data_IF_825910070945
#
_entry.id   IF_825910070945
#
_cell.length_a   1.000
_cell.length_b   1.000
_cell.length_c   1.000
_cell.angle_alpha   90.00
_cell.angle_beta   90.00
_cell.angle_gamma   90.00
#
_symmetry.space_group_name_H-M   'P 1'
#
loop_
_entity.id
_entity.type
_entity.pdbx_description
1 polymer ?
#
# COMPACT_ATOMS: atom_id res chain seq x y z
N UNK A 1 8.58 -26.15 -15.12
CA UNK A 1 8.75 -24.48 -15.92
C UNK A 1 7.82 -23.50 -15.67
N UNK A 2 6.29 -24.07 -16.30
CA UNK A 2 5.30 -23.08 -16.36
C UNK A 2 5.12 -22.52 -14.71
N UNK A 3 5.06 -23.29 -14.41
CA UNK A 3 4.47 -23.20 -12.56
C UNK A 3 5.39 -22.31 -12.19
N UNK A 4 6.90 -22.54 -12.38
CA UNK A 4 8.10 -21.83 -11.87
C UNK A 4 8.03 -20.39 -12.18
N UNK A 5 7.74 -20.52 -13.78
CA UNK A 5 7.70 -18.98 -14.50
C UNK A 5 6.49 -18.48 -13.78
N UNK A 6 5.12 -18.87 -13.39
CA UNK A 6 4.08 -18.25 -12.68
C UNK A 6 4.04 -17.68 -11.58
N UNK A 7 4.86 -18.67 -10.91
CA UNK A 7 5.05 -18.09 -9.05
C UNK A 7 5.80 -17.35 -9.17
N UNK A 8 7.52 -17.20 -10.12
CA UNK A 8 8.20 -15.89 -10.09
C UNK A 8 7.73 -14.89 -10.40
N UNK A 9 6.71 -14.73 -11.62
CA UNK A 9 5.96 -13.57 -11.70
C UNK A 9 5.08 -12.86 -10.67
N UNK A 10 4.34 -13.72 -9.62
CA UNK A 10 4.30 -13.07 -8.93
C UNK A 10 4.47 -13.36 -7.72
N UNK A 11 5.79 -13.61 -7.32
CA UNK A 11 6.28 -13.25 -6.30
C UNK A 11 7.51 -11.87 -6.44
N UNK A 12 7.65 -11.89 -7.89
CA UNK A 12 8.96 -10.70 -7.99
C UNK A 12 7.99 -9.49 -8.17
N UNK A 13 6.84 -9.90 -8.81
CA UNK A 13 5.75 -8.43 -9.40
C UNK A 13 5.08 -7.58 -7.99
N UNK A 14 5.12 -8.56 -7.06
CA UNK A 14 3.98 -7.90 -5.99
C UNK A 14 5.17 -7.87 -4.50
N UNK A 15 5.74 -7.11 -4.23
CA UNK A 15 7.00 -7.06 -2.83
C UNK A 15 5.97 -6.26 -1.90
N UNK A 16 6.10 -5.29 -2.74
CA UNK A 16 5.91 -4.03 -1.82
C UNK A 16 4.40 -3.09 -2.41
N UNK A 17 3.45 -2.68 -1.18
CA UNK A 17 2.24 -2.52 -1.40
C UNK A 17 2.01 -1.29 -0.84
N UNK A 18 1.56 0.07 -1.29
CA UNK A 18 1.14 1.01 -1.10
C UNK A 18 -0.43 1.30 -0.73
N UNK A 19 -0.80 1.79 0.60
CA UNK A 19 -2.32 1.66 0.79
C UNK A 19 -2.39 3.12 0.53
N UNK A 20 -2.80 4.01 0.11
CA UNK A 20 -3.98 5.46 0.07
C UNK A 20 -5.12 5.55 1.25
N UNK A 21 -4.93 5.57 2.51
CA UNK A 21 -5.72 5.81 3.39
C UNK A 21 -5.92 5.11 4.19
N UNK A 22 -4.53 4.17 4.86
CA UNK A 22 -4.18 2.93 5.33
C UNK A 22 -4.71 2.78 6.51
N UNK A 23 -5.25 3.96 7.15
CA UNK A 23 -5.96 3.32 8.72
C UNK A 23 -7.99 3.41 8.68
N UNK A 24 -7.84 3.82 7.45
CA UNK A 24 -9.10 3.50 7.42
C UNK A 24 -9.90 1.72 7.16
N UNK A 25 -11.23 1.82 7.47
CA UNK A 25 -11.94 0.71 7.66
C UNK A 25 -12.09 -0.30 6.70
N UNK A 26 -11.07 -1.52 6.80
CA UNK A 26 -11.03 -2.36 5.85
C UNK A 26 -9.55 -2.71 5.34
N UNK A 27 -9.12 -0.91 5.15
CA UNK A 27 -7.82 -1.46 4.97
C UNK A 27 -6.70 -1.56 5.28
N UNK A 28 -6.84 -1.18 6.72
CA UNK A 28 -6.28 -1.76 7.97
C UNK A 28 -5.94 -3.55 8.01
N UNK A 29 -6.87 -3.98 8.18
CA UNK A 29 -6.95 -5.50 8.10
C UNK A 29 -6.41 -5.49 6.83
N UNK A 30 -6.32 -5.51 6.07
CA UNK A 30 -5.81 -5.98 4.63
C UNK A 30 -4.49 -5.66 4.89
N UNK A 31 -4.08 -4.43 5.33
CA UNK A 31 -2.54 -4.17 5.31
C UNK A 31 -1.93 -5.20 6.31
N UNK A 32 -2.61 -5.42 7.38
CA UNK A 32 -1.99 -6.03 8.62
C UNK A 32 -1.98 -8.04 8.11
N UNK A 33 -2.68 -8.10 7.57
CA UNK A 33 -2.74 -9.39 6.56
C UNK A 33 -1.51 -9.60 5.80
N UNK A 34 -1.43 -8.45 5.11
CA UNK A 34 -0.04 -8.56 4.28
C UNK A 34 1.27 -8.42 4.64
N UNK A 35 1.39 -7.31 5.90
CA UNK A 35 2.45 -7.31 6.57
C UNK A 35 3.06 -8.69 7.37
N UNK A 36 1.58 -9.63 7.46
CA UNK A 36 2.02 -10.73 8.61
C UNK A 36 2.69 -11.52 7.01
N UNK A 37 2.36 -11.70 6.19
CA UNK A 37 2.55 -12.12 5.06
C UNK A 37 3.85 -12.09 4.44
N UNK A 38 4.62 -10.72 5.27
CA UNK A 38 6.03 -10.49 4.69
C UNK A 38 6.25 -9.87 3.32
N UNK A 39 5.06 -9.19 2.71
CA UNK A 39 5.33 -8.21 1.98
C UNK A 39 5.88 -6.53 2.75
N UNK A 40 6.30 -5.85 1.70
CA UNK A 40 6.83 -4.92 2.62
C UNK A 40 5.12 -3.45 2.23
N UNK A 41 4.69 -3.49 2.94
CA UNK A 41 3.57 -2.22 3.23
C UNK A 41 3.99 -1.39 3.58
N UNK A 42 3.34 -0.65 3.08
CA UNK A 42 3.72 1.07 2.91
C UNK A 42 2.01 1.89 3.27
N UNK A 43 1.88 3.06 3.44
CA UNK A 43 0.85 4.13 3.68
C UNK A 43 0.71 5.40 3.78
N UNK A 44 -0.11 5.76 3.58
CA UNK A 44 -0.50 7.20 4.05
C UNK A 44 -1.87 7.43 4.43
N UNK A 45 -2.29 8.83 5.31
CA UNK A 45 -3.27 8.80 5.90
C UNK A 45 -3.20 10.43 6.48
N UNK A 46 -4.67 11.03 5.91
CA UNK A 46 -4.38 12.06 6.47
C UNK A 46 -4.05 12.83 8.11
N UNK A 47 -4.22 11.89 8.61
CA UNK A 47 -4.01 12.39 10.19
C UNK A 47 -3.15 10.70 11.02
N UNK A 48 -2.67 10.97 11.73
CA UNK A 48 -2.64 9.67 12.99
C UNK A 48 -3.58 9.44 13.46
N UNK A 49 -3.67 8.23 13.64
CA UNK A 49 -4.82 7.59 14.72
C UNK A 49 -4.15 6.25 15.84
N UNK A 50 -5.00 5.26 16.21
CA UNK A 50 -4.42 4.17 16.51
C UNK A 50 -4.45 3.16 15.85
N UNK A 51 -5.13 3.40 15.11
CA UNK A 51 -4.81 2.34 13.45
C UNK A 51 -3.91 2.57 12.77
N UNK A 52 -3.23 3.70 12.30
CA UNK A 52 -1.84 3.99 11.98
C UNK A 52 -0.64 3.98 13.13
N UNK A 53 -0.66 3.97 14.27
CA UNK A 53 -0.32 3.59 15.37
C UNK A 53 0.18 2.01 15.52
N UNK A 54 -0.59 0.88 15.47
CA UNK A 54 -0.70 -0.32 15.25
C UNK A 54 -0.27 -1.07 14.18
N UNK A 55 -0.07 -0.31 13.04
CA UNK A 55 0.32 -1.13 11.82
C UNK A 55 1.57 -0.42 11.87
N UNK A 56 1.86 0.94 12.00
CA UNK A 56 3.42 0.82 12.14
C UNK A 56 4.38 0.02 13.15
N UNK A 57 3.81 -0.41 14.11
CA UNK A 57 4.56 -1.15 15.33
C UNK A 57 4.34 -2.44 14.61
N UNK A 58 3.87 -2.90 14.20
CA UNK A 58 3.94 -4.19 13.30
C UNK A 58 4.64 -4.38 12.10
N UNK A 59 5.19 -2.78 11.78
CA UNK A 59 6.16 -3.31 10.43
C UNK A 59 5.94 -2.39 9.31
N UNK A 60 4.45 -1.84 9.13
CA UNK A 60 4.16 -0.98 8.22
C UNK A 60 4.88 0.32 8.14
N UNK A 61 4.93 1.22 7.36
CA UNK A 61 5.50 2.42 6.84
C UNK A 61 4.85 3.52 6.52
N UNK A 62 3.90 4.45 7.86
CA UNK A 62 2.93 4.91 7.49
C UNK A 62 3.73 6.27 7.28
N UNK A 63 3.25 7.32 6.52
CA UNK A 63 3.16 8.51 6.27
C UNK A 63 1.69 9.09 6.56
N UNK A 64 2.21 10.72 7.34
CA UNK A 64 0.90 11.46 7.31
C UNK A 64 0.79 12.52 6.08
N UNK A 65 0.00 12.86 5.25
CA UNK A 65 0.04 13.44 4.42
C UNK A 65 -0.10 12.47 3.02
N UNK A 66 -0.46 12.92 2.36
CA UNK A 66 -0.57 12.17 0.69
C UNK A 66 0.12 12.99 -0.31
N UNK A 67 1.01 12.53 -0.97
CA UNK A 67 2.02 12.95 -1.73
C UNK A 67 2.34 11.74 -2.99
N UNK A 68 2.47 12.59 -3.75
CA UNK A 68 2.73 11.53 -5.14
C UNK A 68 4.33 10.87 -5.01
N UNK A 69 5.44 11.62 -3.62
CA UNK A 69 6.90 10.40 -3.52
C UNK A 69 6.21 9.52 -2.72
N UNK A 70 5.13 9.55 -1.91
CA UNK A 70 4.79 8.32 -0.77
C UNK A 70 4.45 7.01 -1.65
N UNK A 71 3.96 6.79 -2.87
CA UNK A 71 4.17 5.96 -4.00
C UNK A 71 5.67 5.24 -3.97
N UNK A 72 6.37 5.89 -4.37
CA UNK A 72 7.53 5.03 -4.28
C UNK A 72 8.12 3.97 -5.49
N UNK A 73 8.52 2.74 -4.70
CA UNK A 73 8.74 1.75 -5.58
C UNK A 73 7.90 0.69 -5.31
N UNK A 74 6.35 1.15 -4.69
CA UNK A 74 5.83 0.04 -4.92
C UNK A 74 5.12 -0.29 -6.28
N UNK A 75 4.60 -1.72 -5.94
CA UNK A 75 4.28 -2.61 -6.88
C UNK A 75 2.97 -2.64 -7.38
N UNK A 76 2.18 -2.18 -6.26
CA UNK A 76 0.73 -2.28 -6.29
C UNK A 76 0.04 -1.11 -4.97
N UNK A 77 -0.75 -0.35 -5.83
CA UNK A 77 -1.36 0.74 -5.01
C UNK A 77 -3.06 -0.11 -4.51
N UNK A 78 -3.21 0.32 -3.36
CA UNK A 78 -4.56 0.19 -2.57
C UNK A 78 -5.26 1.20 -2.50
N UNK A 79 -6.27 1.62 -2.81
CA UNK A 79 -7.10 2.46 -2.51
C UNK A 79 -8.55 2.48 -2.52
N UNK A 80 -9.02 2.95 -1.40
CA UNK A 80 -11.17 3.07 -1.42
C UNK A 80 -12.04 3.92 -1.93
N UNK A 81 -12.89 4.04 -2.01
CA UNK A 81 -13.93 4.54 -2.37
C UNK A 81 -14.11 6.16 -1.99
N UNK A 82 -13.47 6.07 -1.14
CA UNK A 82 -13.51 7.39 0.06
C UNK A 82 -12.63 8.15 -0.78
N UNK A 83 -11.37 7.65 -1.42
CA UNK A 83 -9.95 8.28 -2.00
C UNK A 83 -10.54 8.81 -3.05
N UNK A 84 -10.44 10.48 -3.68
CA UNK A 84 -10.50 10.75 -4.98
C UNK A 84 -9.94 10.50 -5.76
N UNK A 85 -10.81 10.65 -6.85
CA UNK A 85 -9.40 10.32 -8.08
C UNK A 85 -8.42 11.01 -8.32
N UNK A 86 -8.52 12.50 -7.85
CA UNK A 86 -7.61 13.45 -7.86
C UNK A 86 -6.29 13.07 -7.31
N UNK A 87 -6.66 12.63 -5.91
CA UNK A 87 -5.55 11.85 -4.84
C UNK A 87 -4.12 12.76 -5.65
N UNK A 88 -3.25 12.86 -4.94
CA UNK A 88 -2.04 12.87 -5.66
C UNK A 88 -1.05 11.24 -5.81
N UNK A 89 -1.32 10.80 -5.18
CA UNK A 89 -0.89 9.09 -4.94
C UNK A 89 -1.62 8.70 -5.95
N UNK A 90 -2.83 8.77 -6.30
CA UNK A 90 -3.48 7.93 -7.14
C UNK A 90 -3.19 8.36 -8.89
N UNK A 91 -2.66 9.41 -8.65
CA UNK A 91 -2.63 9.87 -9.55
C UNK A 91 -0.97 9.31 -10.26
N UNK A 92 -0.23 9.15 -9.00
CA UNK A 92 1.07 8.87 -9.11
C UNK A 92 0.98 7.65 -9.88
N UNK A 93 0.44 6.64 -9.50
CA UNK A 93 0.18 5.35 -9.70
C UNK A 93 -0.21 5.36 -11.00
N UNK A 94 -1.45 6.00 -11.63
CA UNK A 94 -1.58 5.72 -12.78
C UNK A 94 -0.27 6.44 -13.75
N UNK A 95 -0.15 7.36 -13.77
CA UNK A 95 1.23 7.59 -14.25
C UNK A 95 2.34 6.88 -14.46
N UNK A 96 2.51 5.77 -13.14
CA UNK A 96 3.45 4.60 -13.07
C UNK A 96 3.18 3.16 -13.71
N UNK A 97 1.86 3.38 -13.98
CA UNK A 97 0.97 2.12 -14.68
C UNK A 97 1.03 1.36 -13.64
N UNK A 98 0.80 1.53 -12.60
CA UNK A 98 0.52 0.43 -11.03
C UNK A 98 -0.86 0.40 -10.90
#
# INVERSE_FOLDING_TARGET
MKKDKEKSLMQRKVKCIHFVGIGGIGMSGIAEVLVNLGYNVGGSDVQPSETTARLQKIGAKIVIGHAAENVGNADVVVTSTAVKEHNPEVLEAHRKNI
#
